data_IF_575262326318
#
_entry.id   IF_575262326318
#
_cell.length_a   1.000
_cell.length_b   1.000
_cell.length_c   1.000
_cell.angle_alpha   90.00
_cell.angle_beta   90.00
_cell.angle_gamma   90.00
#
_symmetry.space_group_name_H-M   'P 1'
#
loop_
_entity.id
_entity.type
_entity.pdbx_description
1 polymer ?
#
# COMPACT_ATOMS: atom_id res chain seq x y z
N UNK A 1 0.86 1.00 13.58
CA UNK A 1 1.72 0.95 12.15
C UNK A 1 2.99 1.78 12.52
N UNK A 2 3.76 1.34 11.57
CA UNK A 2 5.34 1.05 11.76
C UNK A 2 5.65 2.74 11.19
N UNK A 3 6.60 2.92 11.95
CA UNK A 3 7.43 4.27 11.48
C UNK A 3 8.64 4.07 10.75
N UNK A 4 8.93 3.83 10.01
CA UNK A 4 9.40 3.37 8.61
C UNK A 4 8.66 3.30 8.01
N UNK A 5 8.53 3.95 6.79
CA UNK A 5 7.81 3.68 5.58
C UNK A 5 8.79 3.70 4.45
N UNK A 6 8.44 2.57 3.54
CA UNK A 6 8.84 2.43 1.85
C UNK A 6 8.01 3.10 0.91
N UNK A 7 8.25 3.67 0.25
CA UNK A 7 7.55 4.13 -1.34
C UNK A 7 8.28 3.77 -2.64
N UNK A 8 7.60 3.12 -3.43
CA UNK A 8 7.83 2.99 -4.90
C UNK A 8 6.43 3.34 -5.53
N UNK A 9 7.00 2.65 -7.01
CA UNK A 9 5.74 2.70 -8.17
C UNK A 9 6.20 1.52 -8.67
N UNK A 10 4.59 1.61 -9.41
CA UNK A 10 4.39 0.04 -9.99
C UNK A 10 3.25 0.71 -10.97
N UNK A 11 4.34 -0.52 -12.15
CA UNK A 11 3.81 -0.17 -13.78
C UNK A 11 2.17 -1.01 -13.71
N UNK A 12 1.08 -0.13 -14.13
CA UNK A 12 0.00 -1.45 -14.59
C UNK A 12 -0.86 -0.69 -15.71
N UNK A 13 -1.80 -1.50 -15.92
CA UNK A 13 -2.29 -1.04 -17.47
C UNK A 13 -3.65 -1.16 -17.13
N UNK A 14 -4.78 0.04 -17.68
CA UNK A 14 -6.10 0.32 -17.32
C UNK A 14 -6.62 0.48 -19.05
N UNK A 15 -7.32 0.01 -19.43
CA UNK A 15 -7.75 0.23 -20.57
C UNK A 15 -6.66 -0.44 -21.79
N UNK A 16 -5.89 -1.00 -21.59
CA UNK A 16 -4.33 -1.43 -22.39
C UNK A 16 -3.36 0.25 -22.59
N UNK A 17 -3.55 1.17 -21.46
CA UNK A 17 -2.76 2.44 -21.61
C UNK A 17 -1.77 2.34 -20.28
N UNK A 18 -0.54 2.40 -20.45
CA UNK A 18 -0.07 2.26 -19.08
C UNK A 18 -0.42 3.73 -17.89
N UNK A 19 -0.15 3.44 -16.97
CA UNK A 19 -0.59 4.13 -15.63
C UNK A 19 0.66 3.85 -14.95
N UNK A 20 0.78 5.01 -13.53
CA UNK A 20 1.82 4.63 -12.65
C UNK A 20 1.05 4.61 -11.18
N UNK A 21 1.28 3.48 -10.51
CA UNK A 21 0.37 3.27 -9.31
C UNK A 21 1.56 3.75 -8.04
N UNK A 22 1.38 4.80 -7.58
CA UNK A 22 2.03 5.35 -6.28
C UNK A 22 1.85 4.52 -4.83
N UNK A 23 2.59 3.83 -4.32
CA UNK A 23 2.60 2.94 -2.84
C UNK A 23 3.58 3.57 -1.99
N UNK A 24 2.50 3.57 -0.66
CA UNK A 24 3.47 3.52 0.34
C UNK A 24 3.19 2.42 1.14
N UNK A 25 4.46 1.76 2.21
CA UNK A 25 3.72 0.87 2.71
C UNK A 25 5.25 0.61 4.14
N UNK A 26 4.73 0.48 5.07
CA UNK A 26 5.23 0.45 6.71
C UNK A 26 6.43 -0.64 6.45
N UNK A 27 7.25 -0.74 7.44
CA UNK A 27 8.19 -2.04 8.20
C UNK A 27 7.46 -3.30 8.06
N UNK A 28 6.45 -3.15 7.95
CA UNK A 28 5.73 -4.35 8.60
C UNK A 28 5.44 -4.98 7.22
N UNK A 29 5.11 -4.10 6.16
CA UNK A 29 4.68 -4.21 4.88
C UNK A 29 3.00 -3.98 4.41
N UNK A 30 2.28 -3.28 5.61
CA UNK A 30 1.23 -2.75 5.72
C UNK A 30 1.05 -1.64 4.61
N UNK A 31 0.42 -1.67 3.97
CA UNK A 31 -0.42 -0.50 3.33
C UNK A 31 -0.53 1.01 3.81
N UNK A 32 0.37 2.25 3.45
CA UNK A 32 -0.52 3.11 4.12
C UNK A 32 -1.09 3.82 3.50
N UNK A 33 -0.69 3.89 1.88
CA UNK A 33 -1.73 4.42 0.80
C UNK A 33 -1.39 4.46 -0.02
N UNK A 34 -2.33 4.81 -1.63
CA UNK A 34 -1.84 4.73 -2.84
C UNK A 34 -2.56 5.86 -4.04
N UNK A 35 -2.20 6.05 -4.65
CA UNK A 35 -2.45 6.79 -6.06
C UNK A 35 -2.35 6.58 -7.27
N UNK A 36 -3.20 6.66 -7.94
CA UNK A 36 -3.01 6.43 -9.77
C UNK A 36 -2.67 7.27 -10.44
N UNK A 37 -1.60 7.71 -11.04
CA UNK A 37 -1.44 8.26 -12.41
C UNK A 37 -1.05 8.04 -13.46
N UNK A 38 -1.53 9.20 -14.17
CA UNK A 38 -1.20 8.93 -15.78
C UNK A 38 -0.31 8.57 -16.20
N UNK A 39 0.80 10.22 -14.90
CA UNK A 39 2.29 10.34 -15.41
C UNK A 39 2.92 9.97 -14.39
N UNK A 40 4.08 9.67 -14.38
CA UNK A 40 5.55 9.57 -13.44
C UNK A 40 6.06 10.70 -13.30
N UNK A 41 5.59 11.99 -12.84
CA UNK A 41 6.05 13.46 -12.74
C UNK A 41 6.30 14.09 -11.05
N UNK A 42 7.09 15.06 -10.77
CA UNK A 42 7.35 15.22 -9.75
C UNK A 42 5.45 16.12 -9.29
N UNK A 43 4.81 16.76 -10.25
CA UNK A 43 3.19 16.76 -10.08
C UNK A 43 2.41 15.45 -9.19
N UNK A 44 2.69 14.40 -10.00
CA UNK A 44 2.10 13.40 -9.37
C UNK A 44 2.41 13.08 -8.26
N UNK A 45 4.29 12.80 -8.34
CA UNK A 45 4.41 12.77 -6.96
C UNK A 45 4.36 13.20 -5.48
N UNK A 46 4.29 14.88 -5.56
CA UNK A 46 3.35 15.79 -4.85
C UNK A 46 2.06 15.58 -4.06
N UNK A 47 1.43 15.06 -5.60
CA UNK A 47 -0.22 14.76 -4.89
C UNK A 47 -0.37 13.56 -4.20
N UNK A 48 0.29 12.64 -4.35
CA UNK A 48 1.03 11.49 -3.38
C UNK A 48 1.19 11.41 -2.35
N UNK A 49 2.56 12.66 -2.16
CA UNK A 49 2.79 13.06 -0.50
C UNK A 49 1.87 13.63 0.03
N UNK A 50 1.38 14.70 -0.09
CA UNK A 50 -0.22 15.38 0.15
C UNK A 50 -1.03 14.52 0.49
N UNK A 51 -1.34 13.58 0.11
CA UNK A 51 -2.65 12.52 0.39
C UNK A 51 -2.30 11.59 1.18
N UNK A 52 -1.13 11.13 1.22
CA UNK A 52 -0.15 10.15 2.20
C UNK A 52 -0.32 11.11 3.40
N UNK A 53 0.54 11.90 3.58
CA UNK A 53 0.65 12.75 4.85
C UNK A 53 -0.69 12.97 5.51
N UNK A 54 -1.59 13.43 4.68
CA UNK A 54 -3.37 14.25 5.33
C UNK A 54 -3.80 13.00 5.83
N UNK A 55 -3.70 11.44 5.38
CA UNK A 55 -4.33 10.29 5.83
C UNK A 55 -3.80 9.49 7.12
N UNK A 56 -2.50 10.10 7.27
CA UNK A 56 -1.26 9.73 8.61
C UNK A 56 -1.51 10.60 10.11
N UNK A 57 -2.06 9.69 11.04
CA UNK A 57 -1.84 10.71 11.91
C UNK A 57 -0.41 11.56 12.45
N UNK A 58 0.46 10.45 12.34
CA UNK A 58 1.98 11.04 12.51
C UNK A 58 2.62 10.76 11.58
N UNK A 59 3.95 11.63 11.71
CA UNK A 59 5.49 11.49 10.66
C UNK A 59 5.83 10.29 10.41
N UNK A 60 6.49 9.57 9.84
CA UNK A 60 7.69 8.79 9.62
C UNK A 60 8.66 9.23 10.10
N UNK A 61 9.28 7.96 11.29
CA UNK A 61 10.83 8.63 11.64
C UNK A 61 11.44 8.33 10.32
N UNK A 62 11.70 7.57 9.44
CA UNK A 62 12.84 7.55 8.00
C UNK A 62 11.47 7.18 6.53
N UNK A 63 11.95 7.39 6.07
CA UNK A 63 11.14 7.25 4.19
C UNK A 63 12.50 6.94 3.54
N UNK A 64 12.16 6.06 3.10
CA UNK A 64 12.80 4.98 1.69
C UNK A 64 12.25 4.89 0.67
N UNK A 65 12.68 5.47 -0.40
CA UNK A 65 12.59 5.17 -2.05
C UNK A 65 13.65 4.74 -2.55
N UNK A 66 13.06 4.46 -3.72
CA UNK A 66 14.05 4.19 -4.96
C UNK A 66 15.06 5.44 -5.67
N UNK A 67 15.68 5.82 -6.37
CA UNK A 67 16.13 7.02 -6.53
C UNK A 67 16.30 7.74 -7.58
N UNK A 68 14.65 7.86 -7.56
CA UNK A 68 13.66 8.91 -8.43
C UNK A 68 13.60 9.73 -7.91
N UNK A 69 13.83 10.95 -8.58
CA UNK A 69 14.65 12.31 -8.48
C UNK A 69 13.15 12.48 -7.80
N UNK A 70 12.08 12.84 -8.39
CA UNK A 70 10.65 13.35 -8.37
C UNK A 70 10.33 12.68 -6.87
N UNK A 71 10.59 11.71 -6.07
CA UNK A 71 10.40 12.03 -4.89
C UNK A 71 10.71 13.21 -3.75
N UNK A 72 12.58 12.84 -4.21
CA UNK A 72 13.42 14.07 -3.44
C UNK A 72 12.39 15.53 -3.27
N UNK A 73 12.38 15.86 -4.55
CA UNK A 73 11.49 16.97 -5.22
C UNK A 73 9.89 17.37 -4.69
N UNK A 74 9.53 16.00 -4.64
CA UNK A 74 7.95 15.76 -3.56
C UNK A 74 8.54 16.58 -2.46
N UNK A 75 9.29 15.80 -1.69
CA UNK A 75 9.48 15.83 -0.12
C UNK A 75 9.65 16.87 0.30
N UNK A 76 10.51 17.68 -0.06
CA UNK A 76 10.71 19.39 -0.15
C UNK A 76 9.76 20.02 -0.40
N UNK A 77 8.97 19.88 -1.04
CA UNK A 77 7.54 21.03 -1.57
C UNK A 77 6.61 20.29 -0.04
N UNK A 78 6.64 19.40 0.12
CA UNK A 78 5.76 18.82 1.15
C UNK A 78 5.64 19.44 3.08
N UNK A 79 6.76 19.96 2.83
CA UNK A 79 7.68 20.47 4.45
C UNK A 79 8.03 19.04 5.29
N UNK A 80 8.11 18.25 4.68
CA UNK A 80 8.29 17.12 5.93
C UNK A 80 9.82 16.65 5.65
N UNK A 81 10.38 17.23 7.41
CA UNK A 81 11.73 16.94 7.99
C UNK A 81 12.30 15.54 8.20
N UNK A 82 11.68 14.68 7.80
CA UNK A 82 11.98 13.35 8.06
C UNK A 82 13.01 13.12 7.07
N UNK A 83 14.15 12.33 7.39
CA UNK A 83 15.36 11.63 6.75
C UNK A 83 15.10 10.77 5.57
N UNK A 84 15.28 11.33 4.42
CA UNK A 84 15.15 10.40 3.44
C UNK A 84 16.14 9.46 3.04
N UNK A 85 16.02 8.17 2.67
CA UNK A 85 17.03 7.74 2.12
C UNK A 85 16.69 6.92 0.87
N UNK A 86 17.72 7.07 0.04
CA UNK A 86 17.83 6.34 -1.54
C UNK A 86 18.66 5.58 -1.78
N UNK A 87 18.07 4.30 -0.93
CA UNK A 87 19.35 3.02 -1.57
C UNK A 87 18.65 2.17 -2.25
N UNK A 88 19.32 1.68 -3.26
CA UNK A 88 18.44 0.51 -4.09
C UNK A 88 18.04 -0.37 -3.64
N UNK A 89 18.70 -1.37 -2.74
CA UNK A 89 18.38 -2.39 -2.24
C UNK A 89 17.76 -2.40 -0.81
N UNK A 90 17.66 -1.38 -0.03
CA UNK A 90 16.70 -1.25 0.67
C UNK A 90 15.30 -0.91 0.99
N UNK A 91 14.77 -1.04 -0.50
CA UNK A 91 12.92 -0.87 -0.62
C UNK A 91 12.58 -2.36 -1.19
N UNK A 92 13.00 -3.14 -1.20
CA UNK A 92 12.94 -4.63 -1.28
C UNK A 92 11.28 -5.32 -0.23
N UNK A 93 11.03 -4.36 0.46
CA UNK A 93 9.96 -4.70 1.44
C UNK A 93 8.99 -3.73 0.54
N UNK A 94 8.78 -2.88 -0.08
CA UNK A 94 7.83 -2.23 -0.92
C UNK A 94 7.60 -3.36 -2.32
N UNK A 95 9.06 -3.63 -2.75
CA UNK A 95 8.90 -4.50 -3.91
C UNK A 95 8.27 -5.99 -3.91
N UNK A 96 8.79 -6.61 -2.72
CA UNK A 96 7.90 -7.89 -2.48
C UNK A 96 6.25 -7.54 -2.38
N UNK A 97 6.11 -6.28 -1.13
CA UNK A 97 4.69 -5.73 -1.81
C UNK A 97 3.31 -5.71 -2.88
N UNK A 98 4.26 -5.37 -4.19
CA UNK A 98 3.92 -6.00 -5.28
C UNK A 98 3.61 -6.78 -5.77
N UNK A 99 4.02 -8.02 -5.58
CA UNK A 99 3.61 -9.42 -6.44
C UNK A 99 2.15 -9.36 -6.03
N UNK A 100 1.57 -9.41 -5.11
CA UNK A 100 0.23 -8.54 -4.39
C UNK A 100 -0.66 -8.33 -5.17
N UNK A 101 -0.13 -7.25 -6.32
CA UNK A 101 -1.06 -6.01 -6.81
C UNK A 101 -0.82 -6.55 -7.61
N UNK A 102 0.64 -7.42 -8.53
CA UNK A 102 0.47 -7.95 -9.81
C UNK A 102 -0.51 -8.95 -9.90
N UNK A 103 -0.83 -9.81 -9.07
CA UNK A 103 -1.18 -11.09 -9.29
C UNK A 103 -2.70 -10.75 -9.70
N UNK A 104 -3.32 -10.01 -8.87
CA UNK A 104 -4.36 -9.07 -8.58
C UNK A 104 -4.78 -8.57 -10.00
N UNK A 105 -4.24 -7.88 -11.09
CA UNK A 105 -4.52 -7.03 -12.11
C UNK A 105 -4.07 -8.14 -12.69
N UNK A 106 -3.93 -9.30 -12.83
CA UNK A 106 -4.15 -10.72 -13.67
C UNK A 106 -5.10 -10.99 -13.63
N UNK A 107 -5.52 -11.52 -12.03
CA UNK A 107 -7.11 -11.86 -11.79
C UNK A 107 -8.20 -11.32 -12.16
N UNK A 108 -8.42 -10.11 -12.33
CA UNK A 108 -9.42 -9.08 -12.55
C UNK A 108 -9.54 -9.01 -14.07
N UNK A 109 -8.57 -9.58 -14.64
CA UNK A 109 -9.21 -9.60 -16.36
C UNK A 109 -8.45 -8.14 -16.58
N UNK A 110 -8.06 -6.94 -16.38
CA UNK A 110 -7.54 -5.61 -16.43
C UNK A 110 -8.60 -4.44 -15.85
N UNK A 111 -8.53 -3.37 -15.46
CA UNK A 111 -9.14 -2.29 -15.00
C UNK A 111 -9.19 -1.60 -16.70
N UNK A 112 -10.84 -0.88 -16.20
CA UNK A 112 -11.62 -0.22 -17.55
C UNK A 112 -11.45 1.28 -17.21
N UNK A 113 -10.86 1.44 -16.00
CA UNK A 113 -11.00 3.32 -15.78
C UNK A 113 -10.11 3.35 -14.45
N UNK A 114 -9.40 4.53 -14.29
CA UNK A 114 -8.52 4.91 -13.03
C UNK A 114 -9.52 4.73 -11.73
N UNK A 115 -10.68 5.21 -12.08
CA UNK A 115 -11.23 5.42 -10.82
C UNK A 115 -11.73 3.99 -10.54
N UNK A 116 -11.89 2.78 -11.11
CA UNK A 116 -12.59 2.16 -10.93
C UNK A 116 -10.88 1.46 -10.28
N UNK A 117 -9.71 1.17 -10.59
CA UNK A 117 -8.82 0.84 -10.42
C UNK A 117 -8.15 1.14 -9.32
N UNK A 118 -8.46 2.70 -9.10
CA UNK A 118 -8.05 3.45 -7.77
C UNK A 118 -8.89 3.17 -6.52
N UNK A 119 -10.29 2.65 -6.65
CA UNK A 119 -11.28 2.20 -5.46
C UNK A 119 -10.96 0.80 -5.38
N UNK A 120 -10.62 0.36 -6.27
CA UNK A 120 -10.69 -1.20 -6.21
C UNK A 120 -9.30 -1.44 -5.27
N UNK A 121 -8.29 -1.20 -6.02
CA UNK A 121 -6.71 -1.19 -4.72
C UNK A 121 -6.62 -0.25 -3.63
N UNK A 122 -7.66 0.38 -3.41
CA UNK A 122 -7.79 0.97 -2.23
C UNK A 122 -8.37 -0.04 -0.92
N UNK A 123 -9.44 0.08 -1.62
CA UNK A 123 -10.84 -1.26 -0.59
C UNK A 123 -9.38 -2.36 -0.65
N UNK A 124 -8.46 -3.02 -1.52
CA UNK A 124 -7.75 -3.96 -1.43
C UNK A 124 -6.85 -3.95 -0.46
N UNK A 125 -6.34 -2.70 -0.22
CA UNK A 125 -5.04 -2.71 0.74
C UNK A 125 -5.74 -2.25 2.26
N UNK A 126 -6.91 -2.46 2.48
CA UNK A 126 -7.28 -2.13 3.39
C UNK A 126 -7.65 -3.15 4.17
N UNK A 127 -8.49 -4.29 3.14
CA UNK A 127 -8.58 -5.89 3.04
C UNK A 127 -7.50 -6.69 3.86
N UNK A 128 -6.66 -6.27 2.71
CA UNK A 128 -4.96 -6.94 3.13
C UNK A 128 -4.09 -6.28 4.47
N UNK A 129 -4.19 -5.73 4.68
CA UNK A 129 -3.70 -4.91 5.94
C UNK A 129 -4.41 -5.77 7.52
N UNK A 130 -6.36 -6.09 7.11
CA UNK A 130 -6.93 -6.62 8.06
C UNK A 130 -6.19 -7.78 8.47
N UNK A 131 -6.57 -8.67 7.29
CA UNK A 131 -6.00 -10.23 7.61
C UNK A 131 -4.28 -10.32 7.62
N UNK A 132 -3.19 -9.06 7.19
CA UNK A 132 -2.10 -9.24 7.65
C UNK A 132 -1.53 -9.47 8.86
N UNK A 133 -1.81 -11.21 9.70
CA UNK A 133 -1.11 -11.15 10.66
C UNK A 133 0.45 -11.38 10.46
N UNK A 134 1.23 -10.73 10.97
CA UNK A 134 2.69 -10.80 11.16
C UNK A 134 3.15 -11.98 11.83
N UNK A 135 2.99 -12.97 11.03
CA UNK A 135 2.92 -14.65 10.74
C UNK A 135 4.90 -14.54 11.09
N UNK A 136 5.86 -14.13 10.85
CA UNK A 136 7.40 -14.29 11.52
C UNK A 136 6.98 -13.77 12.79
N UNK A 137 6.60 -12.86 13.37
CA UNK A 137 6.42 -11.94 14.35
C UNK A 137 5.78 -12.77 16.00
N UNK A 138 5.00 -13.59 15.35
CA UNK A 138 4.46 -14.26 16.16
C UNK A 138 4.57 -16.12 16.33
N UNK A 139 4.57 -16.07 17.52
CA UNK A 139 4.03 -17.94 17.66
C UNK A 139 2.81 -18.33 17.19
N UNK A 140 2.76 -19.30 16.71
CA UNK A 140 1.62 -20.22 16.10
C UNK A 140 0.34 -20.14 16.79
N UNK A 141 0.46 -20.39 18.13
CA UNK A 141 -0.90 -20.11 19.08
C UNK A 141 -1.37 -18.68 18.91
N UNK A 142 -0.88 -17.51 19.00
CA UNK A 142 -1.02 -16.30 19.13
C UNK A 142 -1.32 -15.73 17.55
N UNK A 143 -1.35 -16.22 16.06
CA UNK A 143 -1.46 -16.22 14.95
C UNK A 143 -2.58 -16.83 14.58
N UNK A 144 -2.78 -18.02 14.97
CA UNK A 144 -4.37 -18.69 14.76
C UNK A 144 -5.75 -17.41 15.70
N UNK A 145 -5.04 -17.12 16.71
CA UNK A 145 -5.97 -15.88 17.73
C UNK A 145 -5.83 -14.95 16.91
N UNK A 146 -5.44 -14.12 16.67
CA UNK A 146 -5.35 -12.67 15.82
C UNK A 146 -5.79 -12.66 14.64
N UNK A 147 -6.14 -13.86 13.92
CA UNK A 147 -6.47 -14.60 12.83
C UNK A 147 -7.93 -14.67 12.69
N UNK A 148 -7.97 -16.04 13.35
CA UNK A 148 -9.57 -15.74 13.94
C UNK A 148 -10.50 -14.42 14.42
N UNK A 149 -9.85 -13.86 15.18
CA UNK A 149 -10.53 -12.48 15.55
C UNK A 149 -10.75 -11.36 14.41
N UNK A 150 -9.42 -11.19 13.42
CA UNK A 150 -9.79 -10.74 11.97
C UNK A 150 -11.33 -11.21 11.04
N UNK A 151 -11.12 -12.65 11.67
CA UNK A 151 -12.65 -13.04 10.67
C UNK A 151 -13.91 -12.72 11.59
N UNK A 152 -13.52 -12.83 13.00
CA UNK A 152 -14.87 -12.40 13.19
C UNK A 152 -15.38 -11.02 13.23
N UNK A 153 -14.44 -9.99 13.45
CA UNK A 153 -14.46 -8.55 12.96
C UNK A 153 -14.83 -8.39 11.51
N UNK A 154 -14.50 -9.39 10.90
CA UNK A 154 -15.24 -8.85 9.32
C UNK A 154 -16.32 -9.21 8.85
N UNK A 155 -16.68 -10.23 9.54
CA UNK A 155 -17.98 -10.88 9.86
C UNK A 155 -19.03 -9.92 10.06
N UNK A 156 -18.59 -8.91 11.74
CA UNK A 156 -19.17 -8.40 11.60
C UNK A 156 -19.40 -6.64 11.15
N UNK A 157 -18.15 -6.35 10.71
CA UNK A 157 -18.48 -5.18 9.47
C UNK A 157 -19.06 -5.54 8.06
N UNK A 158 -19.22 -6.65 7.31
CA UNK A 158 -19.75 -7.18 6.47
C UNK A 158 -21.08 -7.70 5.92
N UNK A 159 -21.70 -7.72 7.56
CA UNK A 159 -22.29 -8.12 8.10
C UNK A 159 -23.31 -9.65 7.13
N UNK A 160 -22.16 -10.90 7.07
CA UNK A 160 -22.18 -11.87 6.41
C UNK A 160 -22.63 -12.73 7.88
N UNK A 161 -23.80 -13.05 7.78
CA UNK A 161 -24.58 -14.28 8.93
C UNK A 161 -23.60 -15.31 8.17
N UNK A 162 -22.81 -16.52 9.24
CA UNK A 162 -22.25 -17.99 8.94
C UNK A 162 -23.40 -17.99 8.26
N UNK A 163 -23.54 -18.72 7.36
CA UNK A 163 -24.64 -19.93 7.05
C UNK A 163 -23.55 -20.87 7.16
N UNK A 164 -24.35 -21.87 8.35
CA UNK A 164 -23.31 -22.73 8.58
C UNK A 164 -23.24 -23.76 7.59
N UNK A 165 -21.70 -24.54 7.39
CA UNK A 165 -21.82 -25.56 6.76
C UNK A 165 -22.29 -26.47 7.68
N UNK A 166 -23.63 -26.89 7.31
CA UNK A 166 -24.25 -28.24 8.10
C UNK A 166 -23.19 -29.19 7.44
#
# INVERSE_FOLDING_TARGET
>A
MGDQWFLDEVFIKINGKQHYLWRAVDQDGCELDILLTKKRDKRSAIKFFKKLFKGQSQQPRKITTDKLASYKAALRNSGCKTPHITKQYKNNIAEISHQKTRQQQRQMRQFVSIAQAQRFLSCHGIINNHFRQQRHLLKAKHYRFFRDRAFVQWTQVTCVQNMGIG
#
